data_IF_105724893544
#
_entry.id   IF_105724893544
#
_cell.length_a   1.000
_cell.length_b   1.000
_cell.length_c   1.000
_cell.angle_alpha   90.00
_cell.angle_beta   90.00
_cell.angle_gamma   90.00
#
_symmetry.space_group_name_H-M   'P 1'
#
loop_
_entity.id
_entity.type
_entity.pdbx_description
1 polymer ?
#
# COMPACT_ATOMS: atom_id res chain seq x y z
N UNK A 1 13.64 -8.67 -14.70
CA UNK A 1 13.09 -7.63 -14.82
C UNK A 1 14.06 -6.32 -14.95
N UNK A 2 15.00 -6.21 -13.34
CA UNK A 2 15.48 -5.13 -13.80
C UNK A 2 17.12 -5.19 -13.18
N UNK A 3 17.60 -4.85 -13.19
CA UNK A 3 19.48 -5.10 -12.85
C UNK A 3 19.62 -3.39 -12.33
N UNK A 4 20.58 -3.52 -10.72
CA UNK A 4 20.38 -2.13 -10.06
C UNK A 4 22.50 -2.34 -10.16
N UNK A 5 22.92 -1.07 -10.32
CA UNK A 5 24.23 -0.93 -10.17
C UNK A 5 24.68 0.69 -10.26
N UNK A 6 25.56 0.82 -9.24
CA UNK A 6 26.11 2.34 -8.86
C UNK A 6 24.77 2.79 -8.60
N UNK A 7 23.52 2.62 -7.42
CA UNK A 7 22.70 3.82 -7.36
C UNK A 7 22.12 3.59 -8.85
N UNK A 8 21.77 3.25 -9.88
CA UNK A 8 21.00 3.46 -11.02
C UNK A 8 20.43 1.81 -10.89
N UNK A 9 19.30 2.08 -11.88
CA UNK A 9 18.47 0.83 -12.16
C UNK A 9 18.14 1.14 -13.44
N UNK A 10 17.85 0.03 -14.10
CA UNK A 10 17.85 -0.30 -15.39
C UNK A 10 16.68 -1.17 -16.30
N UNK A 11 15.29 -1.17 -16.54
CA UNK A 11 14.81 -2.46 -17.17
C UNK A 11 15.94 -3.06 -18.14
N UNK A 12 16.20 -4.55 -17.81
CA UNK A 12 16.98 -5.24 -18.49
C UNK A 12 16.37 -6.41 -19.22
N UNK A 13 14.96 -7.03 -18.98
CA UNK A 13 13.89 -7.74 -19.47
C UNK A 13 12.51 -7.80 -19.32
N UNK A 14 12.60 -7.05 -20.51
CA UNK A 14 11.12 -6.62 -20.84
C UNK A 14 9.84 -8.02 -20.72
N UNK A 15 10.11 -8.96 -21.06
CA UNK A 15 9.55 -10.46 -21.12
C UNK A 15 8.45 -10.01 -19.79
N UNK A 16 8.63 -9.86 -18.74
CA UNK A 16 7.69 -9.77 -17.85
C UNK A 16 6.56 -9.33 -17.67
N UNK A 17 6.56 -8.00 -18.41
CA UNK A 17 5.78 -6.95 -18.74
C UNK A 17 5.07 -7.09 -20.32
N UNK A 18 5.01 -8.05 -21.00
CA UNK A 18 4.33 -8.33 -22.13
C UNK A 18 4.13 -9.89 -21.90
N UNK A 19 4.67 -10.86 -20.81
CA UNK A 19 3.68 -12.65 -20.80
C UNK A 19 3.34 -12.34 -18.97
N UNK A 20 2.67 -13.01 -19.38
CA UNK A 20 1.33 -12.86 -18.30
C UNK A 20 1.09 -11.94 -17.38
N UNK A 21 0.71 -11.95 -16.11
CA UNK A 21 0.11 -11.06 -15.48
C UNK A 21 1.33 -9.39 -15.47
N UNK A 22 1.70 -8.30 -16.15
CA UNK A 22 3.20 -8.09 -15.81
C UNK A 22 3.01 -7.31 -14.36
N UNK A 23 2.20 -7.17 -13.23
CA UNK A 23 1.61 -6.53 -12.14
C UNK A 23 2.92 -7.70 -11.19
N UNK A 24 2.98 -8.83 -12.12
CA UNK A 24 3.68 -10.05 -10.88
C UNK A 24 4.95 -8.88 -10.86
N UNK A 25 5.81 -9.02 -12.39
CA UNK A 25 7.00 -8.49 -12.78
C UNK A 25 7.43 -7.40 -12.26
N UNK A 26 6.06 -6.38 -12.02
CA UNK A 26 6.40 -5.03 -11.06
C UNK A 26 6.49 -5.02 -9.63
N UNK A 27 5.90 -6.31 -9.42
CA UNK A 27 5.79 -6.51 -7.66
C UNK A 27 7.21 -7.48 -6.95
N UNK A 28 7.96 -7.96 -8.56
CA UNK A 28 8.91 -9.04 -8.18
C UNK A 28 9.92 -7.82 -8.03
N UNK A 29 10.16 -6.88 -8.89
CA UNK A 29 11.16 -5.75 -8.89
C UNK A 29 11.16 -4.80 -8.07
N UNK A 30 9.77 -4.29 -7.53
CA UNK A 30 9.85 -3.27 -6.26
C UNK A 30 10.19 -4.58 -5.06
N UNK A 31 9.99 -5.32 -4.70
CA UNK A 31 10.83 -6.34 -3.96
C UNK A 31 12.64 -6.61 -3.85
N UNK A 32 13.29 -6.91 -5.68
CA UNK A 32 14.46 -6.36 -5.53
C UNK A 32 14.90 -4.97 -5.26
N UNK A 33 14.16 -4.15 -5.63
CA UNK A 33 14.75 -2.41 -4.87
C UNK A 33 14.47 -2.53 -3.34
N UNK A 34 13.78 -2.81 -3.42
CA UNK A 34 13.73 -2.46 -1.71
C UNK A 34 14.94 -3.99 -1.04
N UNK A 35 14.94 -4.70 -1.31
CA UNK A 35 16.13 -5.53 -0.76
C UNK A 35 17.38 -5.54 -1.38
N UNK A 36 17.61 -4.51 -2.12
CA UNK A 36 19.03 -3.79 -2.24
C UNK A 36 19.49 -2.77 -1.74
N UNK A 37 18.64 -1.86 -1.35
CA UNK A 37 18.37 -0.32 -0.21
C UNK A 37 18.20 -1.02 1.08
N UNK A 38 17.94 -2.48 1.09
CA UNK A 38 18.10 -3.25 2.89
C UNK A 38 19.33 -3.09 3.27
N UNK A 39 20.34 -3.46 2.04
CA UNK A 39 21.67 -3.53 2.52
C UNK A 39 22.86 -2.08 2.79
N UNK A 40 22.11 -1.27 2.36
CA UNK A 40 22.70 0.13 2.77
C UNK A 40 21.90 0.77 3.99
N UNK A 41 21.53 0.17 5.11
CA UNK A 41 20.48 0.47 6.36
C UNK A 41 20.23 1.93 6.09
N UNK A 42 20.70 2.89 6.33
CA UNK A 42 20.71 4.21 6.58
C UNK A 42 20.07 5.08 5.51
N UNK A 43 20.27 4.63 4.11
CA UNK A 43 20.05 4.98 2.85
C UNK A 43 18.33 3.99 2.31
N UNK A 44 18.06 2.93 3.36
CA UNK A 44 16.87 2.48 2.78
C UNK A 44 15.83 3.19 2.40
N UNK A 45 15.75 3.85 3.06
CA UNK A 45 14.24 4.80 2.26
C UNK A 45 14.50 5.99 1.39
N UNK A 46 15.65 6.70 1.35
CA UNK A 46 16.22 7.51 0.07
C UNK A 46 16.77 7.16 -1.25
N UNK A 47 17.43 6.17 -1.26
CA UNK A 47 17.68 5.02 -2.33
C UNK A 47 16.44 4.12 -2.62
N UNK A 48 15.58 3.69 -2.01
CA UNK A 48 14.69 2.97 -2.50
C UNK A 48 13.31 3.76 -2.80
N UNK A 49 13.47 4.49 -2.77
CA UNK A 49 12.20 5.48 -3.20
C UNK A 49 13.06 6.17 -4.71
N UNK A 50 14.11 6.20 -4.09
CA UNK A 50 14.53 6.95 -5.45
C UNK A 50 14.54 5.97 -6.96
N UNK A 51 14.90 4.58 -5.95
CA UNK A 51 14.86 3.71 -7.43
C UNK A 51 13.74 2.93 -7.91
N UNK A 52 12.69 2.89 -6.91
CA UNK A 52 11.28 2.77 -7.05
C UNK A 52 10.53 3.98 -8.64
N UNK A 53 11.03 5.08 -7.79
CA UNK A 53 10.60 6.27 -9.03
C UNK A 53 11.32 5.85 -10.41
N UNK A 54 12.26 6.19 -9.90
CA UNK A 54 13.09 5.69 -11.43
C UNK A 54 12.73 4.34 -12.03
N UNK A 55 12.44 3.34 -11.04
CA UNK A 55 11.69 2.00 -11.94
C UNK A 55 10.80 2.71 -12.70
N UNK A 56 9.48 2.84 -12.11
CA UNK A 56 8.69 3.49 -12.53
C UNK A 56 7.69 4.31 -13.78
N UNK A 57 8.86 5.52 -13.70
CA UNK A 57 9.09 6.07 -14.81
C UNK A 57 9.60 5.79 -15.99
N UNK A 58 10.75 4.69 -15.67
CA UNK A 58 11.17 3.94 -17.02
C UNK A 58 9.72 2.86 -17.25
N UNK A 59 9.56 2.00 -16.25
CA UNK A 59 7.99 1.23 -16.63
C UNK A 59 6.77 2.33 -17.54
N UNK A 60 6.64 3.28 -17.13
CA UNK A 60 5.45 3.59 -17.52
C UNK A 60 6.16 4.90 -19.36
N UNK A 61 7.12 4.73 -19.24
CA UNK A 61 8.21 5.24 -20.57
C UNK A 61 7.62 4.32 -21.54
N UNK A 62 8.07 2.96 -21.41
CA UNK A 62 8.54 1.67 -22.12
C UNK A 62 6.86 0.87 -22.52
N UNK A 63 5.99 1.07 -21.42
CA UNK A 63 4.65 0.29 -21.65
C UNK A 63 3.57 0.88 -20.52
N UNK A 64 3.12 1.60 -20.76
CA UNK A 64 1.91 2.84 -20.14
C UNK A 64 0.81 2.07 -20.02
N UNK A 65 0.20 1.35 -20.71
CA UNK A 65 -0.69 0.06 -20.55
C UNK A 65 -1.11 -0.19 -19.19
N UNK A 66 0.44 -0.58 -18.54
CA UNK A 66 0.81 -1.19 -17.39
C UNK A 66 -0.56 -0.82 -16.52
N UNK A 67 -1.04 0.51 -16.38
CA UNK A 67 -1.33 1.50 -15.33
C UNK A 67 -3.21 0.87 -15.86
N UNK A 68 -3.77 0.49 -16.91
CA UNK A 68 -4.54 -0.42 -17.62
C UNK A 68 -5.12 -1.74 -16.95
N UNK A 69 -3.96 -2.42 -16.88
CA UNK A 69 -3.49 -3.37 -15.85
C UNK A 69 -4.22 -3.31 -15.05
N UNK A 70 -3.56 -2.56 -14.20
CA UNK A 70 -3.36 -1.94 -12.54
C UNK A 70 -5.16 -2.04 -12.58
N UNK A 71 -5.48 -1.30 -13.10
CA UNK A 71 -7.42 -0.76 -13.35
C UNK A 71 -8.27 -1.89 -13.20
N UNK A 72 -7.82 -2.98 -14.28
CA UNK A 72 -8.48 -3.95 -14.43
C UNK A 72 -8.27 -5.51 -13.41
N UNK A 73 -7.33 -5.27 -13.31
CA UNK A 73 -6.71 -6.42 -11.61
C UNK A 73 -7.28 -5.74 -10.52
N UNK A 74 -7.36 -4.50 -10.12
CA UNK A 74 -8.17 -3.98 -8.82
C UNK A 74 -9.51 -4.18 -8.91
N UNK A 75 -10.08 -3.91 -10.10
CA UNK A 75 -11.76 -4.04 -10.28
C UNK A 75 -12.05 -5.29 -10.32
N UNK A 76 -10.63 -6.36 -10.43
CA UNK A 76 -11.42 -8.07 -10.61
C UNK A 76 -11.05 -8.98 -9.36
N UNK A 77 -10.22 -7.57 -8.43
CA UNK A 77 -10.04 -9.02 -7.16
C UNK A 77 -10.89 -8.48 -6.19
N UNK A 78 -10.52 -10.15 -5.86
CA UNK A 78 -11.67 -10.60 -4.67
C UNK A 78 -11.05 -10.82 -3.73
N UNK A 79 -9.51 -10.84 -3.32
CA UNK A 79 -8.58 -11.41 -2.23
C UNK A 79 -9.40 -10.75 -0.92
N UNK A 80 -9.80 -9.83 -0.81
CA UNK A 80 -10.71 -9.26 0.85
C UNK A 80 -11.44 -9.86 0.81
N UNK A 81 -12.35 -9.89 -0.22
CA UNK A 81 -14.12 -10.81 -0.57
C UNK A 81 -13.59 -12.11 -0.04
N UNK A 82 -12.80 -12.83 -0.68
CA UNK A 82 -12.46 -14.06 -0.30
C UNK A 82 -12.23 -14.28 1.37
N UNK A 83 -11.39 -13.72 1.58
CA UNK A 83 -10.93 -13.53 3.07
C UNK A 83 -11.99 -13.61 4.41
N UNK A 84 -13.14 -12.36 3.94
CA UNK A 84 -14.28 -11.92 4.58
C UNK A 84 -15.35 -13.31 4.16
N UNK A 85 -15.21 -13.71 3.42
CA UNK A 85 -15.86 -14.98 3.03
C UNK A 85 -15.99 -16.08 3.63
N UNK A 86 -14.57 -16.28 4.38
CA UNK A 86 -14.12 -17.39 5.59
C UNK A 86 -14.92 -17.60 6.33
N UNK A 87 -14.94 -19.33 6.76
CA UNK A 87 -16.18 -19.18 8.43
C UNK A 87 -15.03 -18.61 9.15
N UNK A 88 -13.76 -18.95 9.66
CA UNK A 88 -12.99 -18.00 10.29
C UNK A 88 -12.06 -17.06 9.60
N UNK A 89 -11.54 -16.10 10.06
CA UNK A 89 -10.41 -15.46 9.61
C UNK A 89 -10.06 -13.98 10.80
N UNK A 90 -8.93 -13.67 10.84
CA UNK A 90 -8.55 -12.65 11.48
C UNK A 90 -7.44 -11.58 10.52
N UNK A 91 -8.45 -10.48 10.08
CA UNK A 91 -7.58 -9.42 9.38
C UNK A 91 -7.33 -8.16 9.74
N UNK A 92 -5.85 -8.08 9.53
CA UNK A 92 -5.13 -6.82 9.52
C UNK A 92 -5.37 -5.98 8.82
N UNK A 93 -5.77 -4.34 8.62
CA UNK A 93 -5.90 -4.06 7.66
C UNK A 93 -4.70 -2.40 8.25
N UNK A 94 -3.82 -2.47 7.81
CA UNK A 94 -3.29 -1.15 8.32
C UNK A 94 -3.28 0.06 7.16
N UNK A 95 -3.68 1.30 7.37
CA UNK A 95 -3.89 2.71 6.82
C UNK A 95 -2.61 2.95 6.13
N UNK A 96 -2.65 2.93 4.86
CA UNK A 96 -2.06 3.44 4.09
C UNK A 96 -0.14 2.58 4.23
N UNK A 97 -0.52 1.26 4.71
CA UNK A 97 1.01 0.48 4.31
C UNK A 97 1.40 -0.08 2.57
N UNK A 98 2.63 0.27 2.70
CA UNK A 98 3.06 0.06 1.36
C UNK A 98 4.33 -1.33 1.37
N UNK A 99 4.10 -1.76 0.07
CA UNK A 99 5.47 -2.50 0.08
C UNK A 99 6.43 -3.33 0.46
N UNK A 100 7.36 -1.39 0.30
CA UNK A 100 8.65 -1.11 1.39
C UNK A 100 8.62 -1.87 2.93
N UNK A 101 7.43 -1.35 3.53
CA UNK A 101 7.44 -1.21 4.89
C UNK A 101 7.39 -3.16 5.12
N UNK A 102 7.35 -3.99 4.31
CA UNK A 102 6.50 -5.73 4.74
C UNK A 102 9.06 -5.92 4.60
N UNK A 103 9.12 -5.99 3.82
CA UNK A 103 10.27 -6.72 3.49
C UNK A 103 11.11 -6.38 4.74
N UNK A 104 11.73 -5.43 5.38
CA UNK A 104 12.15 -5.75 6.92
C UNK A 104 11.68 -6.52 7.99
N UNK A 105 9.80 -6.50 7.96
CA UNK A 105 9.43 -7.17 8.81
C UNK A 105 9.09 -8.69 8.23
N UNK A 106 9.26 -9.44 6.96
CA UNK A 106 9.33 -10.75 7.01
C UNK A 106 9.96 -11.71 7.30
N UNK A 107 11.27 -11.10 8.46
CA UNK A 107 11.90 -12.03 9.42
C UNK A 107 11.31 -11.93 10.76
N UNK A 108 10.77 -11.31 11.11
CA UNK A 108 10.17 -10.65 12.51
C UNK A 108 8.95 -11.79 12.47
N UNK A 109 7.65 -11.54 10.95
CA UNK A 109 7.10 -12.26 11.00
C UNK A 109 7.24 -13.66 11.59
N UNK A 110 8.06 -14.14 11.13
CA UNK A 110 8.57 -15.45 10.88
C UNK A 110 8.87 -16.27 11.91
N UNK A 111 8.87 -15.26 13.13
CA UNK A 111 8.88 -15.85 14.68
C UNK A 111 7.61 -15.87 14.90
N UNK A 112 6.21 -15.46 14.37
CA UNK A 112 4.84 -15.79 14.68
C UNK A 112 4.66 -17.52 13.75
N UNK A 113 4.80 -17.73 12.72
CA UNK A 113 4.63 -18.52 12.28
C UNK A 113 5.10 -19.14 10.28
N UNK A 114 4.40 -19.89 9.89
CA UNK A 114 5.05 -19.77 8.27
C UNK A 114 4.45 -18.42 7.54
N UNK A 115 5.40 -17.19 6.68
CA UNK A 115 5.05 -16.34 6.27
C UNK A 115 4.84 -16.47 4.98
N UNK A 116 3.68 -16.01 4.29
CA UNK A 116 3.58 -16.23 2.67
C UNK A 116 2.99 -14.66 2.24
N UNK A 117 3.91 -14.47 1.51
CA UNK A 117 3.99 -12.93 1.13
C UNK A 117 3.77 -12.75 -0.20
N UNK A 118 2.73 -11.78 -0.65
CA UNK A 118 2.10 -11.52 -1.74
C UNK A 118 1.66 -9.96 -1.94
N UNK A 119 1.28 -9.79 -2.57
CA UNK A 119 0.41 -8.27 -2.95
C UNK A 119 -1.35 -8.72 -3.29
N UNK A 120 -2.14 -7.60 -2.96
CA UNK A 120 -3.38 -7.46 -3.43
C UNK A 120 -3.25 -5.77 -4.42
N UNK A 121 -4.68 -5.04 -4.30
CA UNK A 121 -5.02 -4.32 -5.10
C UNK A 121 -5.73 -3.13 -4.03
N UNK A 122 -4.97 -2.09 -4.06
CA UNK A 122 -6.13 -0.98 -3.22
C UNK A 122 -7.90 -0.84 -4.38
N UNK A 123 -8.55 -0.52 -3.68
CA UNK A 123 -9.34 0.15 -4.11
C UNK A 123 -8.86 1.50 -5.08
N UNK A 124 -10.18 2.17 -6.30
CA UNK A 124 -9.74 2.82 -7.34
C UNK A 124 -10.61 4.21 -7.17
N UNK A 125 -10.05 5.48 -6.88
CA UNK A 125 -9.12 5.71 -6.38
C UNK A 125 -7.99 5.24 -5.69
N UNK A 126 -6.83 5.23 -5.07
CA UNK A 126 -6.27 4.59 -4.03
C UNK A 126 -6.16 5.55 -2.79
N UNK A 127 -7.88 5.47 -1.88
CA UNK A 127 -8.16 5.92 -1.08
C UNK A 127 -8.61 5.48 -0.09
N UNK A 128 -8.98 5.57 1.57
CA UNK A 128 -9.46 4.82 2.16
C UNK A 128 -11.21 4.81 2.44
N UNK A 129 -11.77 5.89 0.95
CA UNK A 129 -13.04 6.28 1.59
C UNK A 129 -13.26 5.14 0.43
N UNK A 130 -12.75 5.18 -1.40
CA UNK A 130 -13.32 3.61 -1.55
C UNK A 130 -12.81 2.55 -1.41
N UNK A 131 -11.71 1.99 -0.88
CA UNK A 131 -11.61 0.59 -0.05
C UNK A 131 -13.12 0.45 0.82
N UNK A 132 -13.16 1.17 1.35
CA UNK A 132 -14.49 1.03 2.56
C UNK A 132 -15.48 1.02 2.38
N UNK A 133 -15.72 1.79 1.27
CA UNK A 133 -17.43 1.69 0.65
C UNK A 133 -16.95 0.55 -0.23
N UNK A 134 -15.65 -0.11 -0.85
CA UNK A 134 -16.06 -1.33 -1.90
C UNK A 134 -16.04 -2.41 -1.01
N UNK A 135 -15.61 -2.45 0.23
CA UNK A 135 -15.65 -3.68 0.99
C UNK A 135 -16.62 -4.00 2.17
N UNK A 136 -17.14 -2.60 2.51
CA UNK A 136 -17.52 -2.51 4.01
C UNK A 136 -19.39 -1.94 4.18
N UNK A 137 -19.33 -0.73 2.50
CA UNK A 137 -20.47 -0.35 1.86
C UNK A 137 -20.30 1.00 3.15
N UNK A 138 -19.57 1.56 3.57
CA UNK A 138 -19.19 2.79 4.82
C UNK A 138 -18.13 3.85 3.84
N UNK A 139 -18.23 5.12 3.92
CA UNK A 139 -17.53 5.90 3.73
C UNK A 139 -15.82 6.12 4.78
N UNK A 140 -15.72 5.33 5.74
CA UNK A 140 -14.57 5.46 6.16
C UNK A 140 -14.63 3.96 7.40
N UNK A 141 -13.36 4.12 7.90
CA UNK A 141 -13.18 3.01 8.55
C UNK A 141 -14.12 3.07 10.52
N UNK A 142 -14.14 4.54 10.59
CA UNK A 142 -14.83 4.92 11.57
C UNK A 142 -16.72 4.75 11.87
N UNK A 143 -16.84 4.52 10.62
CA UNK A 143 -18.54 4.25 9.76
C UNK A 143 -18.61 2.30 10.38
N UNK A 144 -17.65 2.12 10.10
CA UNK A 144 -18.07 0.04 10.25
C UNK A 144 -18.14 0.05 11.61
N UNK A 145 -19.27 -0.98 11.32
CA UNK A 145 -19.74 -1.41 12.94
C UNK A 145 -19.62 -3.37 12.82
N UNK A 146 -19.66 -3.83 14.06
CA UNK A 146 -19.50 -4.67 13.90
C UNK A 146 -20.76 -5.40 13.80
N UNK A 147 -21.11 -6.66 13.27
CA UNK A 147 -22.44 -7.38 13.12
C UNK A 147 -21.95 -8.62 12.88
N UNK A 148 -23.08 -9.41 12.29
CA UNK A 148 -23.46 -11.04 12.20
C UNK A 148 -21.72 -11.61 11.54
N UNK A 149 -21.21 -10.45 10.49
CA UNK A 149 -20.57 -11.08 9.42
C UNK A 149 -19.16 -11.02 10.01
N UNK A 150 -18.65 -10.18 11.36
CA UNK A 150 -17.07 -9.80 12.11
C UNK A 150 -17.47 -8.98 13.08
N UNK A 151 -17.07 -8.82 13.95
CA UNK A 151 -16.63 -8.27 15.20
C UNK A 151 -15.32 -7.16 14.33
N UNK A 152 -15.64 -5.89 14.64
CA UNK A 152 -14.42 -5.02 13.84
C UNK A 152 -14.44 -3.70 15.05
N UNK A 153 -12.59 -3.72 15.10
CA UNK A 153 -12.36 -2.87 16.03
C UNK A 153 -11.27 -1.95 15.05
N UNK A 154 -11.49 -0.51 15.36
CA UNK A 154 -10.97 0.88 14.49
C UNK A 154 -9.76 1.02 15.37
N UNK A 155 -8.66 0.83 15.38
CA UNK A 155 -7.28 1.42 15.98
C UNK A 155 -6.82 2.57 16.04
N UNK A 156 -7.23 3.60 16.96
CA UNK A 156 -6.62 4.72 16.37
C UNK A 156 -5.21 5.17 17.66
N UNK A 157 -4.79 4.12 18.31
CA UNK A 157 -3.89 4.28 19.32
C UNK A 157 -3.13 3.36 19.81
N UNK A 158 -2.09 2.99 19.85
CA UNK A 158 -1.49 1.77 20.46
C UNK A 158 -2.38 0.83 21.39
N UNK A 159 -3.07 1.29 22.34
CA UNK A 159 -3.77 0.67 23.68
C UNK A 159 -4.95 0.22 23.09
N UNK A 160 -5.31 0.45 21.79
CA UNK A 160 -6.47 0.17 21.31
C UNK A 160 -6.64 -1.40 20.89
N UNK A 161 -4.86 -1.87 20.84
CA UNK A 161 -5.02 -3.20 20.98
C UNK A 161 -5.90 -4.16 21.68
N UNK A 162 -5.53 -3.38 23.21
CA UNK A 162 -6.28 -4.52 24.68
C UNK A 162 -7.86 -4.81 24.06
N UNK A 163 -8.30 -3.86 23.54
CA UNK A 163 -9.76 -3.86 23.26
C UNK A 163 -10.15 -4.72 22.35
N UNK A 164 -9.30 -5.68 21.45
CA UNK A 164 -8.84 -6.44 20.47
C UNK A 164 -9.79 -7.63 21.14
N UNK A 165 -10.68 -8.35 20.99
CA UNK A 165 -10.88 -9.87 21.61
C UNK A 165 -10.74 -11.01 20.87
N UNK A 166 -9.85 -12.07 21.53
CA UNK A 166 -9.47 -13.12 21.37
C UNK A 166 -9.89 -14.06 20.91
N UNK A 167 -11.99 -14.00 20.86
CA UNK A 167 -12.51 -15.49 21.16
C UNK A 167 -13.24 -15.44 19.77
N UNK A 168 -12.79 -14.07 18.82
CA UNK A 168 -13.93 -14.36 17.78
C UNK A 168 -13.40 -14.79 16.63
N UNK A 169 -13.97 -15.74 15.89
CA UNK A 169 -13.94 -16.35 14.74
C UNK A 169 -13.85 -15.55 13.85
N UNK A 170 -14.44 -14.33 13.19
CA UNK A 170 -14.19 -13.60 12.13
C UNK A 170 -13.98 -11.99 12.51
N UNK A 171 -12.74 -11.43 12.75
CA UNK A 171 -12.36 -10.39 13.67
C UNK A 171 -11.53 -9.49 12.34
N UNK A 172 -11.91 -8.26 12.47
CA UNK A 172 -11.39 -7.30 11.67
C UNK A 172 -10.86 -6.07 12.36
N UNK A 173 -9.03 -5.89 12.09
CA UNK A 173 -8.96 -4.87 13.07
C UNK A 173 -8.44 -3.78 12.35
N UNK A 174 -8.84 -2.52 12.45
CA UNK A 174 -8.15 -1.81 11.14
C UNK A 174 -7.26 -0.59 11.81
N UNK A 175 -6.08 -0.48 11.64
CA UNK A 175 -4.78 0.45 12.13
C UNK A 175 -5.16 1.96 11.43
N UNK A 176 -5.41 2.85 12.08
CA UNK A 176 -5.06 4.05 11.19
C UNK A 176 -3.30 4.10 10.84
N UNK A 177 -2.56 3.45 11.25
CA UNK A 177 -1.05 3.33 11.40
C UNK A 177 -0.52 2.79 9.93
N UNK A 178 0.46 3.24 8.98
CA UNK A 178 1.38 4.35 9.43
C UNK A 178 0.24 5.54 9.14
N UNK A 179 -0.53 5.94 8.36
CA UNK A 179 -1.16 7.17 7.83
C UNK A 179 -1.26 8.30 8.65
N UNK A 180 -1.84 7.81 9.70
CA UNK A 180 -1.98 8.62 11.23
C UNK A 180 -0.60 9.45 11.55
N UNK A 181 0.65 8.82 11.37
CA UNK A 181 1.96 8.94 11.90
C UNK A 181 2.34 10.33 10.84
N UNK A 182 2.20 10.67 9.73
CA UNK A 182 2.21 11.73 8.65
C UNK A 182 1.48 12.77 9.29
N UNK A 183 0.19 13.29 9.61
CA UNK A 183 -0.14 14.17 10.35
C UNK A 183 0.57 14.51 12.04
N UNK A 184 1.28 14.26 12.21
CA UNK A 184 2.02 14.38 13.42
C UNK A 184 3.27 15.50 12.45
N UNK A 185 3.81 15.41 11.39
CA UNK A 185 4.77 16.16 10.74
C UNK A 185 4.28 17.34 10.43
N UNK A 186 4.76 18.78 11.43
CA UNK A 186 3.99 19.88 11.55
C UNK A 186 4.82 20.46 9.87
N UNK A 187 5.78 20.17 9.44
CA UNK A 187 6.87 20.83 8.54
C UNK A 187 7.99 20.00 8.58
N UNK A 188 8.61 19.83 6.98
CA UNK A 188 9.64 19.55 7.20
C UNK A 188 10.22 18.02 7.62
N UNK A 189 9.28 17.43 6.91
CA UNK A 189 9.33 15.08 7.10
C UNK A 189 10.26 15.56 5.70
N UNK A 190 11.19 14.98 6.37
CA UNK A 190 12.07 14.12 5.04
C UNK A 190 11.96 12.80 4.83
N UNK A 191 12.86 12.11 3.86
CA UNK A 191 12.83 10.73 3.17
C UNK A 191 13.09 9.86 4.37
N UNK A 192 14.19 10.51 5.11
CA UNK A 192 14.79 9.69 6.00
C UNK A 192 13.73 9.34 7.41
N UNK A 193 12.85 10.66 7.71
CA UNK A 193 11.55 10.03 8.77
C UNK A 193 10.98 8.81 8.50
N UNK A 194 10.71 8.63 7.27
CA UNK A 194 9.88 7.29 7.26
C UNK A 194 10.68 6.14 7.79
N UNK A 195 11.88 6.12 8.55
CA UNK A 195 12.66 5.43 9.43
C UNK A 195 11.93 5.38 11.01
N UNK A 196 11.23 6.42 11.13
CA UNK A 196 10.35 6.83 12.68
C UNK A 196 9.06 5.92 12.09
N UNK A 197 8.61 6.74 11.62
CA UNK A 197 7.13 5.96 10.83
C UNK A 197 7.22 4.39 10.51
N UNK A 198 8.06 3.71 10.39
CA UNK A 198 8.40 2.51 9.75
C UNK A 198 8.30 1.81 11.51
N UNK A 199 9.29 2.32 12.56
CA UNK A 199 9.36 1.90 13.45
C UNK A 199 8.20 1.96 14.67
N UNK A 200 7.42 2.93 14.42
CA UNK A 200 5.89 2.58 15.07
C UNK A 200 5.35 1.69 14.47
N UNK A 201 5.25 1.31 12.94
CA UNK A 201 4.03 0.53 12.52
C UNK A 201 3.99 -0.83 12.79
N UNK A 202 6.14 -0.87 12.56
CA UNK A 202 6.36 -2.23 13.16
C UNK A 202 5.97 -2.63 14.60
N UNK A 203 6.47 -1.65 15.44
CA UNK A 203 5.81 -2.08 16.73
C UNK A 203 4.62 -2.56 17.06
N UNK A 204 3.76 -1.89 16.63
CA UNK A 204 2.38 -1.83 16.45
C UNK A 204 2.31 -2.84 15.69
N UNK A 205 2.54 -3.88 14.28
CA UNK A 205 1.85 -5.26 13.69
C UNK A 205 3.07 -6.34 14.61
N UNK A 206 3.41 -6.23 15.50
CA UNK A 206 4.58 -6.88 16.20
C UNK A 206 3.68 -7.14 17.39
N UNK A 207 2.86 -5.61 18.21
CA UNK A 207 1.65 -6.23 19.31
C UNK A 207 0.66 -6.71 18.59
N UNK A 208 0.41 -6.45 17.88
CA UNK A 208 -1.17 -6.75 17.14
C UNK A 208 -0.70 -8.53 16.88
N UNK A 209 0.20 -8.80 16.28
CA UNK A 209 0.54 -9.96 16.38
C UNK A 209 1.04 -11.01 17.14
N UNK A 210 1.37 -10.35 18.79
CA UNK A 210 1.51 -11.35 19.84
C UNK A 210 0.14 -11.28 20.87
N UNK A 211 -0.65 -10.48 20.52
CA UNK A 211 -2.20 -10.09 20.99
C UNK A 211 -3.00 -11.04 20.50
N UNK A 212 -3.12 -11.38 19.22
CA UNK A 212 -3.85 -12.06 18.19
C UNK A 212 -3.22 -13.64 18.00
N UNK A 213 -2.59 -14.08 19.38
CA UNK A 213 -1.81 -15.70 19.50
C UNK A 213 -3.26 -16.45 19.45
N UNK A 214 -4.09 -16.57 19.72
CA UNK A 214 -5.18 -17.53 19.31
C UNK A 214 -5.59 -17.57 17.80
N UNK A 215 -5.28 -17.10 17.20
CA UNK A 215 -5.85 -16.95 15.71
C UNK A 215 -4.39 -17.76 14.83
N UNK A 216 -5.38 -18.93 14.33
CA UNK A 216 -4.03 -19.95 13.75
C UNK A 216 -3.97 -19.41 12.12
N UNK A 217 -4.52 -18.33 11.75
CA UNK A 217 -4.05 -17.68 10.67
C UNK A 217 -4.60 -16.31 10.85
N UNK A 218 -4.08 -15.42 10.41
CA UNK A 218 -3.71 -13.66 10.39
C UNK A 218 -3.53 -13.21 9.48
N UNK A 219 -4.44 -12.28 8.32
CA UNK A 219 -3.66 -11.94 7.18
C UNK A 219 -3.53 -10.47 7.46
N UNK A 220 -2.44 -10.14 7.05
CA UNK A 220 -2.27 -8.39 7.00
C UNK A 220 -2.34 -8.46 5.84
N UNK A 221 -2.98 -6.71 5.50
CA UNK A 221 -2.94 -5.79 4.41
C UNK A 221 -2.82 -4.34 4.55
N UNK A 222 -2.84 -3.64 3.57
CA UNK A 222 -3.71 -2.32 3.30
C UNK A 222 -4.71 -1.96 2.78
N UNK A 223 -5.38 -0.66 2.79
CA UNK A 223 -6.38 -0.40 2.60
C UNK A 223 -5.99 0.73 0.83
N UNK A 224 -4.26 1.40 1.20
CA UNK A 224 -3.57 1.68 0.44
C UNK A 224 -1.96 1.95 0.90
N UNK A 225 -1.40 2.51 -0.64
CA UNK A 225 -0.15 2.81 0.16
C UNK A 225 0.36 3.96 0.31
N UNK A 226 1.35 4.77 -0.41
CA UNK A 226 1.51 6.22 -0.81
C UNK A 226 3.01 6.05 -1.42
N UNK A 227 3.27 7.36 -1.67
CA UNK A 227 4.86 7.70 -2.41
C UNK A 227 5.30 8.80 -1.82
N UNK A 228 6.39 8.88 -1.15
CA UNK A 228 6.97 10.49 -0.82
C UNK A 228 7.16 11.87 -1.51
N UNK A 229 6.78 12.97 -1.91
CA UNK A 229 6.95 13.98 -2.48
C UNK A 229 8.21 13.89 -2.95
N UNK A 230 9.33 14.01 -2.16
CA UNK A 230 10.84 14.25 -2.60
C UNK A 230 11.20 13.28 -3.69
N UNK A 231 10.31 12.43 -4.26
CA UNK A 231 11.02 11.92 -5.35
C UNK A 231 9.60 11.59 -6.29
N UNK A 232 8.87 12.50 -6.49
CA UNK A 232 7.57 12.78 -7.61
C UNK A 232 8.16 13.36 -8.94
N UNK A 233 7.65 13.03 -9.76
CA UNK A 233 7.30 13.39 -11.53
C UNK A 233 6.56 14.70 -11.23
N UNK A 234 8.14 15.65 -11.68
CA UNK A 234 6.94 16.99 -11.93
C UNK A 234 6.10 17.11 -13.03
N UNK A 235 5.55 18.48 -13.43
CA UNK A 235 5.16 19.04 -14.15
C UNK A 235 3.39 18.81 -14.69
N UNK A 236 2.47 18.84 -13.27
CA UNK A 236 0.81 18.71 -13.92
C UNK A 236 0.34 19.26 -12.68
N UNK A 237 0.39 20.51 -12.95
CA UNK A 237 0.23 21.66 -11.72
C UNK A 237 -1.25 21.86 -12.25
N UNK A 238 -1.50 21.71 -13.42
CA UNK A 238 -2.83 22.09 -13.78
C UNK A 238 -3.92 20.92 -13.48
N UNK A 239 -3.29 19.86 -12.84
CA UNK A 239 -4.14 18.94 -12.49
C UNK A 239 -5.24 19.77 -11.78
N UNK A 240 -6.69 19.17 -11.52
CA UNK A 240 -7.42 20.64 -11.12
C UNK A 240 -7.81 19.88 -9.73
N UNK A 241 -7.39 18.97 -9.12
CA UNK A 241 -7.50 18.37 -7.49
C UNK A 241 -6.00 17.88 -6.62
N UNK A 242 -6.07 18.22 -5.35
CA UNK A 242 -4.91 17.74 -5.01
C UNK A 242 -5.01 16.11 -4.43
N UNK A 243 -5.91 15.85 -4.86
CA UNK A 243 -6.17 13.83 -4.52
C UNK A 243 -5.66 12.78 -5.69
N UNK A 244 -5.16 13.74 -6.60
CA UNK A 244 -4.63 13.17 -7.89
C UNK A 244 -5.43 12.51 -8.55
N UNK A 245 -7.24 12.35 -8.48
CA UNK A 245 -8.31 11.84 -9.08
C UNK A 245 -9.14 13.53 -9.40
N UNK A 246 -10.22 13.13 -9.90
CA UNK A 246 -10.90 14.34 -10.47
C UNK A 246 -12.02 13.74 -11.51
N UNK A 247 -13.32 14.47 -11.38
CA UNK A 247 -14.13 14.05 -12.28
C UNK A 247 -14.15 14.78 -13.42
N UNK A 248 -13.19 15.58 -13.49
CA UNK A 248 -12.97 16.25 -15.18
C UNK A 248 -12.10 16.53 -15.33
N UNK A 249 -11.24 16.63 -15.75
CA UNK A 249 -9.50 17.30 -16.55
C UNK A 249 -9.47 17.37 -17.68
N UNK A 250 -8.75 18.55 -18.06
CA UNK A 250 -8.53 19.25 -19.79
C UNK A 250 -7.94 18.33 -20.18
N UNK A 251 -8.00 18.30 -21.76
CA UNK A 251 -7.55 16.88 -22.56
C UNK A 251 -6.51 17.12 -22.66
N UNK A 252 -5.36 18.33 -22.27
CA UNK A 252 -4.03 18.07 -22.55
C UNK A 252 -3.36 17.14 -21.18
N UNK A 253 -4.50 16.85 -20.67
CA UNK A 253 -4.21 15.92 -19.03
C UNK A 253 -4.18 14.34 -19.27
N UNK A 254 -5.29 14.09 -20.54
CA UNK A 254 -5.91 12.31 -20.70
C UNK A 254 -4.75 11.26 -20.89
N UNK A 255 -3.26 11.49 -21.13
CA UNK A 255 -2.06 11.24 -21.68
C UNK A 255 -1.45 10.50 -20.05
N UNK A 256 -2.05 11.15 -19.01
CA UNK A 256 -1.44 11.02 -17.48
C UNK A 256 -2.39 10.73 -16.94
N UNK A 257 -3.50 10.38 -17.10
CA UNK A 257 -4.61 9.74 -16.70
C UNK A 257 -5.22 8.51 -17.15
N UNK A 258 -5.85 7.47 -16.11
CA UNK A 258 -6.98 6.51 -16.87
C UNK A 258 -7.85 6.61 -16.12
N UNK A 259 -9.05 6.47 -17.28
CA UNK A 259 -10.45 6.75 -16.62
C UNK A 259 -10.95 5.60 -15.86
N UNK A 260 -11.53 5.61 -14.37
CA UNK A 260 -12.29 4.67 -14.14
C UNK A 260 -13.07 5.01 -13.16
N UNK A 261 -14.60 4.50 -13.20
CA UNK A 261 -16.02 4.87 -13.17
C UNK A 261 -16.13 6.13 -13.54
N UNK A 262 -16.38 6.91 -12.89
CA UNK A 262 -16.38 8.24 -12.90
C UNK A 262 -15.15 9.29 -12.73
N UNK A 263 -14.19 8.61 -12.31
CA UNK A 263 -12.92 9.52 -12.17
C UNK A 263 -11.66 9.71 -12.97
N UNK A 264 -11.32 10.19 -13.25
CA UNK A 264 -9.70 10.56 -14.21
C UNK A 264 -8.67 10.53 -13.34
N UNK A 265 -7.84 9.65 -12.91
CA UNK A 265 -6.89 9.18 -12.08
C UNK A 265 -5.54 9.40 -12.81
N UNK A 266 -4.56 9.63 -12.03
CA UNK A 266 -3.25 10.19 -12.70
C UNK A 266 -2.53 8.96 -12.41
N UNK A 267 -2.12 8.64 -13.86
CA UNK A 267 -0.72 7.69 -13.84
C UNK A 267 0.19 7.84 -13.15
N UNK A 268 1.47 6.79 -12.45
CA UNK A 268 2.99 7.08 -11.46
C UNK A 268 2.54 7.82 -10.85
N UNK A 269 3.67 8.80 -10.79
CA UNK A 269 4.30 9.53 -9.57
C UNK A 269 4.07 10.83 -9.87
N UNK A 270 3.63 11.43 -10.45
CA UNK A 270 2.94 12.93 -11.11
C UNK A 270 2.45 13.68 -9.91
N UNK A 271 3.52 14.63 -9.19
CA UNK A 271 2.95 15.28 -8.49
C UNK A 271 2.14 17.01 -8.74
N UNK A 272 0.76 16.96 -8.18
CA UNK A 272 0.23 18.01 -8.16
C UNK A 272 -0.58 19.49 -7.39
N UNK A 273 0.81 19.16 -6.47
CA UNK A 273 1.28 20.50 -5.26
C UNK A 273 0.93 21.96 -6.19
N UNK A 274 0.33 22.29 -6.06
CA UNK A 274 0.19 24.16 -6.11
C UNK A 274 1.06 24.89 -5.22
N UNK A 275 1.76 25.92 -5.41
CA UNK A 275 2.53 26.48 -4.59
C UNK A 275 1.51 26.97 -3.18
N UNK A 276 2.65 26.40 -1.79
CA UNK A 276 2.13 26.81 -0.63
C UNK A 276 1.16 25.46 0.21
N UNK A 277 0.95 24.75 -0.34
CA UNK A 277 0.27 23.49 -0.05
C UNK A 277 1.12 22.33 0.26
N UNK A 278 2.30 21.84 1.58
CA UNK A 278 2.97 20.74 1.67
C UNK A 278 2.39 19.69 2.11
N UNK A 279 2.42 18.46 1.51
CA UNK A 279 1.80 17.41 2.05
C UNK A 279 3.30 16.81 1.56
N UNK A 280 3.42 15.94 2.30
CA UNK A 280 4.81 14.86 2.66
C UNK A 280 4.51 13.67 1.68
N UNK A 281 3.59 12.99 1.98
CA UNK A 281 3.30 11.92 0.93
C UNK A 281 1.91 12.06 0.25
N UNK A 282 1.83 10.93 -0.87
CA UNK A 282 1.16 10.96 -2.05
C UNK A 282 0.39 9.41 -2.09
N UNK A 283 -1.40 9.94 -2.06
CA UNK A 283 -2.55 8.77 -2.22
C UNK A 283 -3.32 9.34 -3.09
N UNK A 284 -4.33 8.09 -3.45
CA UNK A 284 -5.18 8.71 -4.60
C UNK A 284 -5.12 8.39 -6.04
N UNK A 285 -3.62 8.10 -6.44
CA UNK A 285 -3.34 7.85 -7.69
C UNK A 285 -3.04 6.38 -8.35
N UNK A 286 -2.46 6.34 -9.24
CA UNK A 286 -1.86 4.53 -9.39
C UNK A 286 -0.84 4.47 -9.80
N UNK A 287 -0.13 5.00 -8.56
CA UNK A 287 1.63 4.89 -8.89
C UNK A 287 1.77 3.23 -8.23
N UNK A 288 2.54 2.83 -8.57
CA UNK A 288 2.95 1.20 -8.03
C UNK A 288 2.87 0.99 -6.46
N UNK A 289 3.31 1.87 -5.68
CA UNK A 289 3.30 2.16 -4.19
C UNK A 289 2.15 2.65 -3.28
N UNK A 290 1.22 2.98 -4.18
CA UNK A 290 -0.29 2.94 -3.87
C UNK A 290 -1.12 2.10 -4.24
N UNK A 291 -0.90 1.21 -5.37
CA UNK A 291 -2.03 0.42 -5.66
C UNK A 291 -1.66 -0.46 -5.51
N UNK A 292 -0.44 -1.14 -5.82
CA UNK A 292 0.21 -2.67 -5.14
C UNK A 292 0.44 -2.69 -3.95
N UNK A 293 -0.38 -3.07 -3.09
CA UNK A 293 -0.61 -3.18 -1.37
C UNK A 293 -0.33 -4.75 -0.82
N UNK A 294 0.45 -4.55 0.14
CA UNK A 294 0.91 -5.76 0.95
C UNK A 294 -0.29 -7.05 1.46
N UNK A 295 -0.68 -7.87 1.10
CA UNK A 295 -1.08 -8.94 1.21
C UNK A 295 -0.41 -10.04 2.14
N UNK A 296 -0.47 -10.58 3.40
CA UNK A 296 0.87 -10.90 4.27
C UNK A 296 -0.12 -12.27 5.00
N UNK A 297 -0.10 -13.98 4.73
CA UNK A 297 -0.93 -14.62 5.32
C UNK A 297 0.36 -14.92 6.49
N UNK A 298 -0.33 -14.95 7.79
CA UNK A 298 1.02 -15.39 8.75
C UNK A 298 -0.16 -16.82 9.28
N UNK A 299 0.28 -17.72 8.86
CA UNK A 299 0.15 -19.09 9.29
C UNK A 299 0.87 -20.03 10.59
N UNK A 300 0.11 -19.68 11.75
CA UNK A 300 0.76 -20.20 12.86
C UNK A 300 0.76 -21.71 13.26
N UNK A 301 1.83 -22.29 13.18
CA UNK A 301 1.75 -23.99 13.82
C UNK A 301 1.21 -24.42 15.12
N UNK A 302 0.50 -24.86 14.71
CA UNK A 302 -0.32 -25.96 16.48
C UNK A 302 -1.24 -25.04 17.17
N UNK A 303 -2.26 -25.34 16.53
CA UNK A 303 -3.58 -25.31 17.21
C UNK A 303 -4.40 -26.34 16.38
N UNK A 304 -4.77 -27.25 17.66
CA UNK A 304 -5.34 -28.59 17.38
C UNK A 304 -7.49 -28.03 17.45
#
# INVERSE_FOLDING_TARGET
>A
MIEIAGGSIKINDVSKLVHGNPIDGVFESLNDIWSHAWFKDDEYYPLGEELASKFEEQVFNLYPEIYDCILTNAERSDKISEVLSKPRYCLVVMDGMSLREVLPLLKEFKKYGEVKYRYAYSAIPSETEFFTRRHFNTASPSQIKSSERYHFVHLQREDDIEDIPSDKDKLIAWSTYPDSIFSQFKSGFETQDLKEVFNKTKDILLRLLEHLSSSKEIIITSDHGYFVDTFSWKGLDDFPSGERYSFNIPESLKRYCRQFDDYWILVGRYNTIKRGKYTHVRHGGLSFLETIIPFIEVKREGGE
#
